data_IF_607317076372
#
_entry.id   IF_607317076372
#
_cell.length_a   1.000
_cell.length_b   1.000
_cell.length_c   1.000
_cell.angle_alpha   90.00
_cell.angle_beta   90.00
_cell.angle_gamma   90.00
#
_symmetry.space_group_name_H-M   'P 1'
#
loop_
_entity.id
_entity.type
_entity.pdbx_description
1 polymer ?
#
# COMPACT_ATOMS: atom_id res chain seq x y z
N UNK A 1 28.78 -18.55 -25.57
CA UNK A 1 27.65 -18.24 -26.17
C UNK A 1 26.91 -17.44 -24.60
N UNK A 2 26.65 -16.28 -24.55
CA UNK A 2 26.20 -15.19 -23.86
C UNK A 2 24.65 -15.75 -23.85
N UNK A 3 24.25 -15.94 -22.54
CA UNK A 3 22.73 -16.19 -22.44
C UNK A 3 21.96 -14.82 -22.26
N UNK A 4 21.36 -15.02 -23.20
CA UNK A 4 20.22 -14.23 -23.56
C UNK A 4 19.55 -13.44 -22.44
N UNK A 5 20.17 -12.11 -21.76
CA UNK A 5 19.17 -11.20 -20.85
C UNK A 5 17.79 -10.54 -21.71
N UNK A 6 16.62 -11.33 -20.88
CA UNK A 6 15.59 -10.51 -21.54
C UNK A 6 15.55 -9.28 -20.63
N UNK A 7 16.21 -8.33 -21.14
CA UNK A 7 16.14 -6.99 -20.57
C UNK A 7 14.54 -6.89 -21.20
N UNK A 8 13.23 -6.84 -20.19
CA UNK A 8 12.58 -5.83 -20.64
C UNK A 8 12.64 -4.88 -20.27
N UNK A 9 12.98 -3.67 -20.43
CA UNK A 9 12.90 -1.98 -20.06
C UNK A 9 11.95 -1.75 -19.20
N UNK A 10 11.89 -1.96 -17.92
CA UNK A 10 11.01 -1.94 -16.88
C UNK A 10 10.23 -0.28 -16.71
N UNK A 11 10.88 0.55 -17.66
CA UNK A 11 9.93 1.51 -18.15
C UNK A 11 8.67 0.90 -19.46
N UNK A 12 8.68 0.24 -20.02
CA UNK A 12 7.72 0.30 -21.17
C UNK A 12 6.58 -0.72 -21.01
N UNK A 13 6.67 -1.61 -19.78
CA UNK A 13 5.21 -2.44 -19.28
C UNK A 13 4.42 -1.57 -18.77
N UNK A 14 4.45 0.04 -18.03
CA UNK A 14 3.78 0.31 -17.57
C UNK A 14 2.81 1.37 -18.01
N UNK A 15 3.12 1.66 -19.54
CA UNK A 15 2.96 2.42 -20.40
C UNK A 15 1.49 1.64 -21.52
N UNK A 16 1.42 0.45 -21.61
CA UNK A 16 1.03 -0.12 -22.77
C UNK A 16 -0.38 -0.37 -22.85
N UNK A 17 -1.02 -0.34 -21.23
CA UNK A 17 -2.33 -0.84 -20.46
C UNK A 17 -3.28 0.03 -20.23
N UNK A 18 -2.28 1.36 -20.11
CA UNK A 18 -2.82 2.61 -19.41
C UNK A 18 -3.95 3.50 -20.75
N UNK A 19 -5.00 2.98 -21.51
CA UNK A 19 -5.61 3.66 -22.46
C UNK A 19 -6.67 4.48 -21.58
N UNK A 20 -6.63 6.22 -21.45
CA UNK A 20 -7.59 6.69 -21.26
C UNK A 20 -8.22 6.18 -19.90
N UNK A 21 -8.03 6.56 -18.46
CA UNK A 21 -8.95 6.39 -17.40
C UNK A 21 -9.88 7.45 -17.68
N UNK A 22 -11.48 7.78 -18.11
CA UNK A 22 -11.87 8.40 -19.12
C UNK A 22 -12.57 8.94 -17.93
N UNK A 23 -12.99 8.74 -16.64
CA UNK A 23 -13.43 9.07 -15.63
C UNK A 23 -13.26 8.97 -14.20
N UNK A 24 -11.73 8.82 -13.89
CA UNK A 24 -11.24 8.89 -12.51
C UNK A 24 -10.86 10.28 -12.19
N UNK A 25 -11.25 10.98 -10.90
CA UNK A 25 -10.79 11.59 -10.19
C UNK A 25 -9.86 11.27 -9.03
N UNK A 26 -8.25 11.48 -9.00
CA UNK A 26 -7.82 11.53 -7.87
C UNK A 26 -7.33 12.07 -7.14
N UNK A 27 -7.60 11.71 -6.03
CA UNK A 27 -7.24 12.78 -4.64
C UNK A 27 -6.28 12.29 -3.79
N UNK A 28 -5.14 13.44 -3.47
CA UNK A 28 -4.78 13.09 -2.31
C UNK A 28 -5.11 14.14 -0.96
N UNK A 29 -4.91 13.24 0.18
CA UNK A 29 -5.64 13.62 1.73
C UNK A 29 -4.22 13.69 2.58
N UNK A 30 -3.52 14.82 3.06
CA UNK A 30 -2.46 14.76 3.48
C UNK A 30 -2.96 15.18 5.13
N UNK A 31 -4.10 15.39 5.76
CA UNK A 31 -4.99 16.23 6.82
C UNK A 31 -6.03 15.39 7.00
N UNK A 32 -6.11 15.33 8.04
CA UNK A 32 -7.69 14.68 8.54
C UNK A 32 -8.18 15.99 8.94
N UNK A 33 -10.14 15.66 9.53
CA UNK A 33 -10.70 16.30 9.93
C UNK A 33 -11.49 15.87 11.57
N UNK A 34 -11.54 16.65 12.77
CA UNK A 34 -11.85 17.52 12.82
C UNK A 34 -10.30 18.53 13.26
N UNK A 35 -9.10 18.16 13.77
CA UNK A 35 -7.87 18.51 14.02
C UNK A 35 -6.81 19.01 12.91
N UNK A 36 -6.88 18.81 11.93
CA UNK A 36 -6.20 19.43 10.84
C UNK A 36 -4.88 18.15 10.85
N UNK A 37 -4.98 16.99 11.59
CA UNK A 37 -3.93 16.37 11.74
C UNK A 37 -3.27 15.87 11.10
N UNK A 38 -2.17 15.59 10.72
CA UNK A 38 -1.11 15.16 9.50
C UNK A 38 -1.28 13.67 9.99
N UNK A 39 -1.91 13.17 8.27
CA UNK A 39 -1.92 11.59 8.31
C UNK A 39 -0.71 11.14 7.80
N UNK A 40 -0.05 11.06 8.35
CA UNK A 40 1.47 10.30 7.95
C UNK A 40 1.33 8.80 8.60
N UNK A 41 1.18 7.77 7.84
CA UNK A 41 1.45 6.32 8.14
C UNK A 41 3.15 5.88 8.06
N UNK A 42 4.10 6.90 7.83
CA UNK A 42 5.62 5.93 8.83
C UNK A 42 5.43 5.39 9.93
N UNK A 43 6.47 4.73 9.72
CA UNK A 43 7.19 3.94 11.07
C UNK A 43 6.82 4.53 12.32
N UNK A 44 7.08 6.08 12.39
CA UNK A 44 7.33 6.71 13.50
C UNK A 44 5.95 6.93 14.00
N UNK A 45 4.55 7.06 13.18
CA UNK A 45 3.64 7.25 14.15
C UNK A 45 2.21 6.11 13.97
N UNK A 46 2.82 4.85 13.53
CA UNK A 46 2.38 3.27 13.59
C UNK A 46 1.52 2.96 14.86
N UNK A 47 1.51 3.64 15.87
CA UNK A 47 1.06 3.58 16.84
C UNK A 47 0.10 5.10 17.33
N UNK A 48 0.10 5.99 16.84
CA UNK A 48 -0.36 7.21 17.24
C UNK A 48 -2.15 6.96 16.70
N UNK A 49 -2.80 7.07 17.88
CA UNK A 49 -4.04 6.71 18.01
C UNK A 49 -5.08 7.75 17.57
N UNK A 50 -4.72 9.49 18.26
CA UNK A 50 -5.43 10.27 17.87
C UNK A 50 -4.83 10.19 16.14
N UNK A 51 -4.47 10.26 15.31
CA UNK A 51 -4.43 10.20 13.99
C UNK A 51 -5.36 9.14 13.72
N UNK A 52 -5.19 7.89 14.15
CA UNK A 52 -6.28 6.71 13.74
C UNK A 52 -8.06 6.87 14.05
N UNK A 53 -7.88 8.21 15.14
CA UNK A 53 -9.25 8.68 15.07
C UNK A 53 -9.75 9.22 14.13
N UNK A 54 -8.82 10.36 14.26
CA UNK A 54 -8.75 11.38 13.30
C UNK A 54 -8.96 10.59 11.72
N UNK A 55 -8.32 9.79 11.11
CA UNK A 55 -8.63 9.36 9.76
C UNK A 55 -9.64 8.64 10.05
N UNK A 56 -10.81 7.97 11.28
CA UNK A 56 -11.95 7.69 11.21
C UNK A 56 -12.97 8.73 10.60
N UNK A 57 -12.39 9.60 11.29
CA UNK A 57 -14.01 10.45 11.33
C UNK A 57 -13.97 11.33 10.11
N UNK A 58 -12.83 11.78 9.27
CA UNK A 58 -12.49 12.12 7.99
C UNK A 58 -13.27 11.19 7.20
N UNK A 59 -12.69 9.69 7.06
CA UNK A 59 -13.68 8.30 6.64
C UNK A 59 -15.23 8.60 6.54
N UNK A 60 -15.70 8.67 7.82
CA UNK A 60 -16.95 8.90 8.23
C UNK A 60 -17.94 10.22 7.40
N UNK A 61 -17.31 11.11 7.48
CA UNK A 61 -17.43 12.83 6.47
C UNK A 61 -17.75 12.92 5.60
N UNK A 62 -16.58 11.83 4.77
CA UNK A 62 -16.04 12.04 3.40
C UNK A 62 -17.45 10.92 2.72
N UNK A 63 -17.87 9.34 3.37
CA UNK A 63 -18.66 8.64 2.91
C UNK A 63 -20.16 8.99 2.73
N UNK A 64 -20.18 10.21 3.61
CA UNK A 64 -21.83 10.24 3.10
C UNK A 64 -22.41 11.34 2.09
N UNK A 65 -21.30 12.24 1.17
CA UNK A 65 -21.40 12.32 0.18
C UNK A 65 -20.93 11.55 -1.19
N UNK A 66 -20.97 10.72 -0.86
CA UNK A 66 -20.21 9.24 -2.25
C UNK A 66 -21.35 8.46 -2.38
N UNK A 67 -21.99 8.22 -3.42
CA UNK A 67 -22.81 7.76 -4.36
C UNK A 67 -22.49 5.81 -4.35
N UNK A 68 -23.32 5.03 -4.14
CA UNK A 68 -22.87 3.73 -3.80
C UNK A 68 -21.42 3.40 -3.23
N UNK A 69 -21.24 2.20 -3.77
CA UNK A 69 -20.03 1.48 -2.99
C UNK A 69 -18.77 2.36 -2.37
N UNK A 70 -18.17 2.04 -1.41
CA UNK A 70 -16.60 2.82 -0.85
C UNK A 70 -15.83 1.56 -1.05
N UNK A 71 -14.90 1.67 -1.25
CA UNK A 71 -13.97 0.25 -0.71
C UNK A 71 -12.55 0.94 -0.01
N UNK A 72 -12.49 0.69 0.97
CA UNK A 72 -11.66 1.21 2.11
C UNK A 72 -10.62 0.05 2.26
N UNK A 73 -9.40 0.31 2.00
CA UNK A 73 -7.97 -0.85 1.23
C UNK A 73 -7.27 -0.31 2.49
N UNK A 74 -6.35 -1.22 2.91
CA UNK A 74 -5.54 -0.85 4.16
C UNK A 74 -4.16 -1.86 3.89
N UNK A 75 -3.12 -1.04 3.51
CA UNK A 75 -2.10 -2.14 3.27
C UNK A 75 -1.44 -2.72 3.58
N UNK A 76 -1.46 -2.80 5.38
CA UNK A 76 -0.75 -3.86 6.14
C UNK A 76 -1.92 -4.20 7.61
N UNK A 77 -1.37 -5.78 7.56
CA UNK A 77 -2.11 -6.16 8.76
C UNK A 77 -1.70 -5.82 9.72
N UNK A 78 -0.21 -5.41 10.04
CA UNK A 78 -0.28 -4.90 11.50
C UNK A 78 -0.88 -3.34 11.82
N UNK A 79 -0.96 -2.54 10.43
CA UNK A 79 -1.63 -0.91 10.58
C UNK A 79 -2.81 -1.51 11.25
N UNK A 80 -3.72 -1.99 10.11
CA UNK A 80 -4.90 -2.59 10.55
C UNK A 80 -5.07 -2.63 11.79
N UNK A 81 -4.38 -3.63 12.36
CA UNK A 81 -4.80 -4.22 14.09
C UNK A 81 -4.96 -3.34 14.95
N UNK A 82 -3.70 -2.08 14.52
CA UNK A 82 -3.81 -0.56 15.46
C UNK A 82 -4.92 0.02 15.29
N UNK A 83 -5.55 0.56 14.20
CA UNK A 83 -6.80 1.03 13.37
C UNK A 83 -8.22 0.11 13.71
N UNK A 84 -8.28 -0.78 13.39
CA UNK A 84 -9.37 -1.56 14.27
C UNK A 84 -9.88 -1.43 15.93
N UNK A 85 -8.30 -1.39 16.65
CA UNK A 85 -8.42 -1.12 17.83
C UNK A 85 -9.18 0.07 18.29
N UNK A 86 -8.66 1.53 17.57
CA UNK A 86 -8.96 2.14 17.90
C UNK A 86 -10.15 2.72 17.49
N UNK A 87 -10.49 2.10 16.54
CA UNK A 87 -12.18 2.53 15.42
C UNK A 87 -13.28 1.54 16.58
N UNK A 88 -12.25 0.31 17.06
CA UNK A 88 -13.88 -0.27 17.69
C UNK A 88 -14.07 0.74 18.94
N UNK A 89 -12.91 0.98 20.14
CA UNK A 89 -13.35 2.23 21.16
C UNK A 89 -13.58 3.06 20.58
N UNK A 90 -13.70 4.08 19.76
CA UNK A 90 -14.46 4.90 19.62
C UNK A 90 -15.83 4.81 18.51
N UNK A 91 -16.01 3.73 18.80
CA UNK A 91 -17.72 3.60 17.62
C UNK A 91 -17.37 3.83 16.74
N UNK A 92 -16.19 4.15 15.61
CA UNK A 92 -16.32 4.36 14.51
C UNK A 92 -16.62 3.51 13.47
N UNK A 93 -16.64 2.05 13.23
CA UNK A 93 -17.48 1.08 12.25
C UNK A 93 -18.80 0.96 12.51
N UNK A 94 -19.59 1.52 13.98
CA UNK A 94 -20.76 1.51 14.19
C UNK A 94 -21.31 2.43 13.06
N UNK A 95 -20.36 3.84 13.03
CA UNK A 95 -20.84 4.84 12.79
C UNK A 95 -20.74 4.97 11.15
N UNK A 96 -19.81 4.47 10.61
CA UNK A 96 -19.52 3.96 9.26
C UNK A 96 -20.95 3.26 8.51
N UNK A 97 -21.10 2.00 9.45
CA UNK A 97 -22.26 1.25 9.23
C UNK A 97 -23.31 1.72 9.75
N UNK A 98 -23.55 2.70 10.42
CA UNK A 98 -25.05 3.73 9.99
C UNK A 98 -25.38 4.57 8.81
N UNK A 99 -24.09 4.99 8.12
CA UNK A 99 -24.14 5.29 6.70
C UNK A 99 -24.30 4.52 5.96
N UNK A 100 -23.37 3.15 5.76
CA UNK A 100 -23.16 2.69 4.68
C UNK A 100 -23.08 0.98 5.19
N UNK A 101 -23.70 -0.06 4.88
CA UNK A 101 -23.87 -1.44 5.30
C UNK A 101 -22.03 -1.56 5.20
N UNK A 102 -21.39 -2.09 6.30
CA UNK A 102 -19.71 -2.58 6.53
C UNK A 102 -19.87 -3.83 6.21
N UNK A 103 -18.84 -3.96 5.34
CA UNK A 103 -18.29 -5.31 4.84
C UNK A 103 -16.89 -5.35 5.08
N UNK A 104 -16.03 -6.64 5.76
CA UNK A 104 -14.98 -6.68 6.25
C UNK A 104 -14.20 -7.98 5.71
N UNK A 105 -13.10 -8.20 4.78
CA UNK A 105 -12.44 -9.09 4.46
C UNK A 105 -12.32 -9.91 5.71
N UNK A 106 -12.09 -11.40 6.01
CA UNK A 106 -11.61 -12.20 6.25
C UNK A 106 -10.38 -13.28 5.80
N UNK A 107 -9.99 -13.65 6.47
CA UNK A 107 -8.76 -14.28 6.04
C UNK A 107 -8.69 -15.44 4.96
N UNK A 108 -9.86 -15.68 4.86
CA UNK A 108 -11.16 -17.19 3.63
C UNK A 108 -11.62 -16.42 2.81
N UNK A 109 -10.96 -17.12 1.53
CA UNK A 109 -11.44 -16.91 -0.16
C UNK A 109 -12.47 -16.88 -0.40
N UNK A 110 -13.54 -17.88 0.37
CA UNK A 110 -14.62 -18.33 -0.44
C UNK A 110 -15.93 -17.70 0.35
N UNK A 111 -15.17 -17.29 1.79
CA UNK A 111 -15.98 -16.27 2.53
C UNK A 111 -15.83 -15.16 2.51
N UNK A 112 -14.89 -14.85 1.37
CA UNK A 112 -14.99 -13.54 0.62
C UNK A 112 -15.61 -13.13 -0.35
N UNK A 113 -15.57 -13.93 -1.45
CA UNK A 113 -16.70 -14.40 -2.44
C UNK A 113 -17.73 -14.00 -1.92
N UNK A 114 -18.47 -14.79 -0.98
CA UNK A 114 -20.24 -14.25 -0.17
C UNK A 114 -20.06 -13.19 -0.29
N UNK A 115 -19.07 -12.65 1.02
CA UNK A 115 -18.93 -11.41 1.58
C UNK A 115 -19.41 -10.25 0.28
N UNK A 116 -18.34 -10.31 -0.81
CA UNK A 116 -18.27 -9.48 -1.97
C UNK A 116 -20.12 -9.32 -2.99
N UNK A 117 -20.59 -11.05 -2.69
CA UNK A 117 -21.99 -11.15 -3.49
C UNK A 117 -22.98 -10.31 -2.68
N UNK A 118 -22.92 -10.29 -1.09
CA UNK A 118 -23.64 -9.42 -0.45
C UNK A 118 -23.50 -7.87 -0.51
N UNK A 119 -22.00 -7.82 -0.44
CA UNK A 119 -21.52 -6.36 -0.58
C UNK A 119 -22.26 -5.40 -1.61
N UNK A 120 -22.08 -6.38 -3.06
CA UNK A 120 -22.51 -5.48 -4.32
C UNK A 120 -24.04 -5.94 -4.45
N UNK A 121 -24.70 -6.72 -3.80
CA UNK A 121 -26.22 -6.93 -3.33
C UNK A 121 -26.96 -5.38 -2.94
N UNK A 122 -26.27 -5.00 -1.94
CA UNK A 122 -26.52 -3.77 -0.80
C UNK A 122 -26.43 -2.36 -2.20
N UNK A 123 -24.88 -2.39 -2.93
CA UNK A 123 -24.87 -1.14 -3.48
C UNK A 123 -26.24 -1.39 -4.70
N UNK A 124 -26.66 -2.25 -4.92
CA UNK A 124 -27.76 -2.03 -6.12
C UNK A 124 -28.88 -2.34 -5.41
N UNK A 125 -29.06 -2.37 -4.50
CA UNK A 125 -30.33 -1.78 -3.58
C UNK A 125 -30.28 -0.39 -3.02
N UNK A 126 -29.13 0.00 -2.68
CA UNK A 126 -28.79 1.59 -2.74
C UNK A 126 -28.96 2.60 -3.93
N UNK A 127 -28.81 1.83 -5.37
CA UNK A 127 -29.15 2.45 -6.69
C UNK A 127 -30.66 1.91 -7.32
N UNK A 128 -31.54 1.85 -6.18
CA UNK A 128 -32.53 1.16 -6.75
C UNK A 128 -33.91 2.81 -6.30
N UNK A 129 -35.21 3.39 -7.27
CA UNK A 129 -35.43 4.17 -6.64
C UNK A 129 -36.23 3.89 -5.66
N UNK A 130 -36.22 5.01 -4.97
CA UNK A 130 -37.04 5.27 -3.45
C UNK A 130 -36.62 4.27 -2.55
N UNK A 131 -35.23 3.58 -2.51
CA UNK A 131 -34.84 3.02 -1.31
C UNK A 131 -34.16 4.52 -0.46
N UNK A 132 -34.48 4.39 0.43
CA UNK A 132 -34.35 5.55 1.52
C UNK A 132 -33.34 5.52 2.61
N UNK A 133 -32.73 4.04 2.92
CA UNK A 133 -32.15 3.33 4.22
C UNK A 133 -31.47 3.89 4.14
N UNK A 134 -29.81 3.48 3.14
CA UNK A 134 -28.74 3.62 2.96
C UNK A 134 -28.55 3.72 1.58
N UNK A 135 -27.07 5.03 1.92
CA UNK A 135 -26.57 5.34 0.62
C UNK A 135 -25.60 4.28 -0.35
N UNK A 136 -25.63 3.06 0.12
CA UNK A 136 -24.73 1.74 -0.44
C UNK A 136 -23.69 1.46 1.00
N UNK A 137 -23.26 0.34 0.24
CA UNK A 137 -22.66 -0.16 0.94
C UNK A 137 -20.54 0.21 1.11
N UNK A 138 -20.17 -0.23 2.34
CA UNK A 138 -18.69 -0.12 2.44
C UNK A 138 -17.70 -1.16 2.34
N UNK A 139 -16.96 -1.72 2.16
CA UNK A 139 -15.90 -2.90 1.52
C UNK A 139 -14.62 -2.33 2.33
N UNK A 140 -14.61 -2.97 3.63
CA UNK A 140 -13.04 -2.95 4.11
C UNK A 140 -12.45 -4.19 3.99
N UNK A 141 -11.06 -3.57 2.88
CA UNK A 141 -9.64 -5.09 2.66
C UNK A 141 -8.83 -4.46 3.11
N UNK A 142 -7.77 -5.42 2.94
CA UNK A 142 -6.63 -5.57 3.62
C UNK A 142 -5.74 -6.11 1.89
N UNK A 143 -4.60 -5.67 1.88
CA UNK A 143 -3.92 -5.88 0.58
C UNK A 143 -2.97 -6.83 1.10
N UNK A 144 -3.52 -7.72 0.58
CA UNK A 144 -2.60 -9.31 1.55
C UNK A 144 -1.40 -9.67 0.25
N UNK A 145 0.04 -9.97 0.24
CA UNK A 145 0.89 -10.62 0.11
C UNK A 145 1.32 -9.56 -0.87
N UNK A 146 1.12 -7.92 -0.75
CA UNK A 146 1.33 -6.98 -2.07
C UNK A 146 0.85 -6.96 -3.15
N UNK A 147 -0.44 -8.17 -3.27
CA UNK A 147 -1.27 -8.36 -4.43
C UNK A 147 -3.16 -7.89 -4.05
N UNK A 148 -3.31 -6.79 -4.53
CA UNK A 148 -4.86 -6.59 -3.92
C UNK A 148 -5.35 -7.41 -4.85
N UNK A 149 -6.56 -8.67 -3.94
CA UNK A 149 -7.28 -9.41 -4.54
C UNK A 149 -7.81 -8.96 -5.91
N UNK A 150 -7.50 -9.89 -6.89
CA UNK A 150 -8.57 -9.31 -8.21
C UNK A 150 -9.62 -9.78 -8.34
N UNK A 151 -10.83 -8.88 -7.24
CA UNK A 151 -12.12 -8.85 -7.43
C UNK A 151 -12.50 -8.23 -8.71
N UNK A 152 -13.23 -8.52 -9.06
CA UNK A 152 -14.33 -7.25 -10.00
C UNK A 152 -15.39 -7.15 -9.55
N UNK A 153 -15.39 -5.14 -9.31
CA UNK A 153 -16.36 -5.02 -8.74
C UNK A 153 -17.64 -4.59 -10.16
N UNK A 154 -19.04 -4.32 -9.95
CA UNK A 154 -20.20 -3.73 -10.25
C UNK A 154 -19.21 -2.03 -10.20
N UNK A 155 -19.77 -1.29 -11.25
CA UNK A 155 -19.81 0.30 -11.50
C UNK A 155 -20.24 1.15 -10.29
N UNK A 156 -21.34 0.15 -9.27
CA UNK A 156 -22.22 0.72 -8.74
C UNK A 156 -21.84 0.36 -7.14
N UNK A 157 -20.48 -0.51 -7.12
CA UNK A 157 -19.87 -1.05 -6.36
C UNK A 157 -18.60 -0.33 -5.78
N UNK A 158 -17.90 0.88 -6.68
CA UNK A 158 -16.05 0.74 -6.67
C UNK A 158 -16.76 2.50 -7.15
N UNK A 159 -17.40 3.02 -6.81
CA UNK A 159 -17.48 4.56 -6.76
C UNK A 159 -16.60 5.17 -5.96
N UNK A 160 -15.75 5.14 -4.92
CA UNK A 160 -14.83 5.72 -4.20
C UNK A 160 -14.20 4.75 -3.83
N UNK A 161 -13.10 4.40 -3.87
CA UNK A 161 -12.13 4.02 -3.58
C UNK A 161 -10.81 4.65 -2.70
N UNK A 162 -10.85 3.94 -1.32
CA UNK A 162 -10.00 4.94 -0.54
C UNK A 162 -8.70 3.75 0.12
N UNK A 163 -7.70 4.29 -0.51
CA UNK A 163 -6.35 4.05 0.17
C UNK A 163 -5.43 4.61 1.41
N UNK A 164 -5.46 4.36 2.63
CA UNK A 164 -4.62 4.48 3.29
C UNK A 164 -3.32 3.90 3.41
N UNK A 165 -2.19 4.82 3.96
CA UNK A 165 -1.02 4.74 3.51
C UNK A 165 -0.47 4.12 2.38
N UNK A 166 0.66 4.75 1.92
CA UNK A 166 1.74 3.86 0.57
C UNK A 166 1.56 2.63 0.72
N UNK A 167 1.42 1.02 -0.01
CA UNK A 167 1.61 0.10 0.37
C UNK A 167 3.35 -0.56 0.27
N UNK A 168 4.23 0.16 0.97
CA UNK A 168 5.63 -0.24 1.26
C UNK A 168 5.95 -1.48 1.86
N UNK A 169 6.89 -2.30 1.45
CA UNK A 169 7.39 -3.10 2.00
C UNK A 169 8.14 -3.00 3.04
N UNK A 170 7.68 -4.10 4.11
CA UNK A 170 9.00 -4.29 5.16
C UNK A 170 10.03 -4.22 5.34
N UNK A 171 11.15 -3.56 5.01
CA UNK A 171 12.26 -3.32 4.69
C UNK A 171 13.44 -4.31 5.36
N UNK A 172 12.49 -5.06 6.89
CA UNK A 172 13.21 -6.22 7.45
C UNK A 172 13.23 -7.52 6.85
N UNK A 173 12.06 -7.56 6.19
CA UNK A 173 11.58 -8.87 5.39
C UNK A 173 12.76 -9.55 4.76
N UNK A 174 13.45 -10.59 4.88
CA UNK A 174 14.30 -10.89 4.39
C UNK A 174 14.79 -11.13 2.94
N UNK A 175 13.45 -11.38 2.22
CA UNK A 175 13.48 -11.22 0.90
C UNK A 175 13.90 -9.74 0.24
N UNK A 176 13.12 -8.97 1.10
CA UNK A 176 13.00 -7.66 0.31
C UNK A 176 14.74 -6.84 0.67
N UNK A 177 15.27 -7.44 2.56
CA UNK A 177 16.40 -6.75 2.94
C UNK A 177 17.46 -7.69 1.57
N UNK A 178 17.34 -8.48 0.86
CA UNK A 178 18.37 -9.15 0.45
C UNK A 178 18.39 -8.30 -0.84
N UNK A 179 16.86 -8.26 -1.72
CA UNK A 179 16.84 -7.77 -2.75
C UNK A 179 17.08 -6.08 -2.93
N UNK A 180 17.28 -5.32 -1.76
CA UNK A 180 17.93 -3.83 -1.30
C UNK A 180 19.39 -4.12 -1.47
N UNK A 181 19.41 -5.02 -0.46
CA UNK A 181 21.29 -5.13 -1.03
C UNK A 181 22.04 -5.62 -1.79
N UNK A 182 21.15 -6.63 -2.71
CA UNK A 182 21.47 -6.98 -3.95
C UNK A 182 22.13 -5.57 -4.88
N UNK A 183 20.64 -4.86 -5.22
CA UNK A 183 20.46 -3.75 -6.14
C UNK A 183 21.20 -2.51 -5.65
N UNK A 184 21.72 -2.50 -4.27
CA UNK A 184 23.08 -1.23 -3.84
C UNK A 184 23.76 -1.58 -3.98
N UNK A 185 24.30 -3.55 -4.05
CA UNK A 185 25.49 -3.55 -4.82
C UNK A 185 25.55 -3.34 -6.17
N UNK A 186 24.89 -3.73 -6.97
CA UNK A 186 24.77 -3.15 -8.52
C UNK A 186 24.59 -1.93 -8.72
N UNK A 187 24.29 -1.25 -8.29
CA UNK A 187 23.97 0.31 -8.26
C UNK A 187 25.24 0.73 -8.18
N UNK A 188 26.19 0.29 -7.21
CA UNK A 188 27.95 1.06 -7.23
C UNK A 188 28.63 0.57 -7.56
N UNK A 189 28.57 -0.61 -8.19
CA UNK A 189 29.53 -1.61 -8.86
C UNK A 189 29.67 -1.47 -10.33
N UNK A 190 27.83 -1.34 -10.89
CA UNK A 190 27.89 -1.34 -12.06
C UNK A 190 27.27 0.17 -12.85
N UNK A 191 26.65 1.22 -12.13
CA UNK A 191 26.09 2.28 -12.19
C UNK A 191 25.02 2.34 -12.80
N UNK A 192 24.15 0.84 -12.53
CA UNK A 192 22.95 0.41 -12.21
C UNK A 192 22.14 1.52 -12.71
N UNK A 193 20.60 1.88 -13.10
CA UNK A 193 20.17 2.73 -13.32
C UNK A 193 18.96 2.76 -12.48
N UNK A 194 18.77 1.44 -12.27
CA UNK A 194 18.09 0.64 -10.92
C UNK A 194 18.28 0.80 -9.65
N UNK A 195 18.51 1.80 -8.37
CA UNK A 195 19.13 1.90 -7.35
C UNK A 195 17.96 0.86 -6.07
N UNK A 196 18.53 1.01 -5.29
CA UNK A 196 17.47 0.37 -3.74
C UNK A 196 16.40 0.81 -3.76
N UNK A 197 16.36 2.38 -3.68
CA UNK A 197 15.29 3.01 -3.23
C UNK A 197 14.17 2.87 -4.25
N UNK A 198 14.74 3.47 -5.69
CA UNK A 198 13.95 3.55 -7.01
C UNK A 198 13.23 1.92 -7.33
N UNK A 199 13.78 1.07 -6.98
CA UNK A 199 13.00 -0.54 -6.89
C UNK A 199 11.50 -0.77 -5.64
N UNK A 200 12.49 -0.30 -4.72
CA UNK A 200 11.51 -0.06 -3.39
C UNK A 200 9.82 0.56 -3.58
N UNK A 201 10.08 2.24 -4.27
CA UNK A 201 9.43 3.21 -4.53
C UNK A 201 8.38 1.88 -5.44
N UNK A 202 9.13 1.58 -6.92
CA UNK A 202 8.22 0.94 -7.90
C UNK A 202 6.96 -0.29 -7.21
N UNK A 203 7.86 -1.03 -6.33
CA UNK A 203 7.08 -1.71 -5.80
C UNK A 203 5.65 -1.18 -5.04
N UNK A 204 5.86 -0.32 -4.49
CA UNK A 204 4.53 -0.03 -4.02
C UNK A 204 4.04 0.51 -4.84
N UNK A 205 4.61 1.68 -5.44
CA UNK A 205 3.82 2.03 -6.79
C UNK A 205 2.57 1.05 -7.69
N UNK A 206 3.52 -0.13 -7.93
CA UNK A 206 2.16 -0.84 -8.55
C UNK A 206 1.60 -1.44 -7.96
N UNK A 207 1.33 -1.87 -6.53
CA UNK A 207 0.02 -2.10 -5.89
C UNK A 207 -0.59 -1.03 -5.70
N UNK A 208 -0.46 0.54 -5.69
CA UNK A 208 -1.02 1.53 -5.84
C UNK A 208 -1.97 1.38 -7.27
N UNK A 209 -1.34 0.91 -8.09
CA UNK A 209 -2.13 0.98 -9.36
C UNK A 209 -3.16 -0.06 -9.86
N UNK A 210 -2.35 -0.89 -9.19
CA UNK A 210 -3.67 -2.07 -8.86
C UNK A 210 -4.98 -1.82 -8.33
N UNK A 211 -4.72 -1.21 -7.45
CA UNK A 211 -5.66 -0.85 -6.53
C UNK A 211 -6.83 0.74 -7.42
N UNK A 212 -5.78 1.54 -7.90
CA UNK A 212 -6.23 2.51 -8.88
C UNK A 212 -7.29 2.26 -10.36
N UNK A 213 -6.75 0.72 -10.40
CA UNK A 213 -7.69 0.21 -11.40
C UNK A 213 -8.51 -0.50 -11.80
N UNK A 214 -9.15 -0.75 -10.03
CA UNK A 214 -10.26 -1.51 -9.20
C UNK A 214 -11.17 -0.44 -9.17
N UNK A 215 -10.93 1.50 -8.99
CA UNK A 215 -12.04 1.76 -9.08
C UNK A 215 -12.81 2.87 -10.25
N UNK A 216 -11.93 2.36 -11.88
CA UNK A 216 -12.74 2.74 -13.13
C UNK A 216 -12.37 1.25 -14.16
N UNK A 217 -13.70 0.49 -13.78
CA UNK A 217 -13.05 -0.95 -14.75
C UNK A 217 -14.08 -0.92 -15.96
N UNK A 218 -14.83 0.09 -16.63
CA UNK A 218 -15.06 0.23 -17.86
C UNK A 218 -14.90 2.09 -18.07
N UNK A 219 -15.04 2.18 -19.69
CA UNK A 219 -14.76 2.79 -20.24
C UNK A 219 -16.00 4.22 -19.90
N UNK A 220 -17.14 3.39 -19.94
CA UNK A 220 -19.18 4.07 -19.12
C UNK A 220 -18.44 3.71 -17.96
N UNK A 221 -17.77 3.80 -17.38
CA UNK A 221 -17.97 4.09 -15.78
C UNK A 221 -17.06 5.25 -14.98
N UNK A 222 -17.65 5.97 -14.01
CA UNK A 222 -16.69 6.56 -12.92
C UNK A 222 -16.57 6.31 -11.57
N UNK A 223 -14.99 6.56 -11.25
CA UNK A 223 -15.39 6.34 -9.48
C UNK A 223 -14.25 7.55 -9.07
N UNK A 224 -14.13 7.70 -8.45
CA UNK A 224 -12.94 8.42 -7.36
C UNK A 224 -12.18 7.80 -6.28
N UNK A 225 -10.74 7.87 -6.88
CA UNK A 225 -9.83 7.30 -5.73
C UNK A 225 -9.08 8.29 -4.42
N UNK A 226 -9.59 8.02 -3.22
CA UNK A 226 -8.76 8.70 -2.19
C UNK A 226 -7.76 8.19 -1.68
N UNK A 227 -6.02 9.22 -2.22
CA UNK A 227 -5.22 8.13 -1.66
C UNK A 227 -4.66 9.20 -0.30
N UNK A 228 -4.67 8.53 1.02
CA UNK A 228 -4.47 9.02 2.37
C UNK A 228 -3.06 8.91 2.86
N UNK A 229 -2.08 9.78 2.39
CA UNK A 229 -0.53 9.75 3.14
C UNK A 229 -0.20 10.70 2.79
N UNK A 230 0.41 11.69 3.82
CA UNK A 230 1.04 12.83 3.53
C UNK A 230 2.69 12.81 2.77
N UNK A 231 3.01 11.22 2.36
CA UNK A 231 4.16 10.91 1.59
C UNK A 231 3.69 11.27 0.67
N UNK A 232 2.33 11.69 -0.03
CA UNK A 232 2.04 11.54 -1.47
C UNK A 232 2.69 13.06 -1.97
N UNK A 233 2.71 14.02 -1.00
CA UNK A 233 3.57 15.23 -1.51
C UNK A 233 4.54 15.25 -2.02
N UNK A 234 5.40 14.31 -1.37
CA UNK A 234 6.86 13.93 -2.02
C UNK A 234 7.18 13.52 -3.26
N UNK A 235 7.78 14.67 -3.84
CA UNK A 235 8.19 14.73 -4.88
C UNK A 235 8.55 13.41 -5.97
N UNK A 236 9.04 12.36 -5.00
CA UNK A 236 9.68 11.28 -4.79
C UNK A 236 8.70 10.41 -5.51
N UNK A 237 7.47 10.38 -4.86
CA UNK A 237 6.47 9.33 -5.16
C UNK A 237 5.79 9.81 -5.98
N UNK A 238 5.50 11.08 -6.52
CA UNK A 238 4.74 11.39 -7.59
C UNK A 238 5.44 11.99 -8.51
N UNK A 239 6.82 11.08 -9.16
CA UNK A 239 7.60 11.03 -10.27
C UNK A 239 6.70 10.96 -10.97
N UNK A 240 7.11 11.65 -12.64
CA UNK A 240 5.94 11.58 -13.71
C UNK A 240 6.55 9.83 -14.85
N UNK A 241 6.60 8.98 -13.55
CA UNK A 241 6.71 7.83 -14.55
C UNK A 241 5.57 6.94 -14.54
N UNK A 242 4.69 7.64 -13.74
CA UNK A 242 2.96 6.81 -13.58
C UNK A 242 1.97 7.93 -13.93
N UNK A 243 1.11 7.31 -15.27
CA UNK A 243 0.15 8.48 -15.59
C UNK A 243 -0.23 9.02 -14.75
N UNK A 244 -0.83 8.20 -13.89
CA UNK A 244 -2.17 8.19 -12.77
C UNK A 244 -1.58 9.51 -11.90
N UNK A 245 -0.30 9.42 -11.61
CA UNK A 245 0.07 10.31 -10.96
C UNK A 245 0.50 11.87 -11.09
N UNK A 246 0.58 12.13 -12.31
CA UNK A 246 0.35 13.30 -12.63
C UNK A 246 -1.21 14.02 -12.50
N UNK A 247 -1.88 13.45 -12.76
CA UNK A 247 -3.41 13.97 -12.50
C UNK A 247 -3.73 14.29 -11.33
N UNK A 248 -2.82 13.93 -10.51
CA UNK A 248 -3.02 13.42 -8.88
C UNK A 248 -3.96 15.14 -8.67
N UNK A 249 -5.06 15.59 -8.00
CA UNK A 249 -5.41 16.57 -7.09
C UNK A 249 -4.82 16.83 -5.22
N UNK A 250 -3.65 17.45 -5.63
CA UNK A 250 -3.09 18.10 -4.40
C UNK A 250 -3.22 19.00 -3.64
N UNK A 251 -3.33 19.07 -2.26
CA UNK A 251 -4.17 20.54 -1.72
C UNK A 251 -3.48 21.12 -0.82
N UNK A 252 -1.62 20.65 -1.30
CA UNK A 252 -0.78 21.02 -0.35
C UNK A 252 -0.29 22.39 -0.17
N UNK A 253 -0.68 22.94 -1.45
CA UNK A 253 -0.35 24.63 -2.01
C UNK A 253 -1.72 25.38 -0.81
N UNK A 254 -2.37 24.69 -0.47
CA UNK A 254 -4.11 25.48 0.38
C UNK A 254 -3.47 25.81 1.67
N UNK A 255 -3.79 26.57 2.59
CA UNK A 255 -4.17 26.89 3.86
C UNK A 255 -4.48 25.32 4.81
N UNK A 256 -3.60 25.28 5.74
CA UNK A 256 -4.10 23.67 6.09
C UNK A 256 -5.54 23.59 6.54
N UNK A 257 -6.52 24.30 7.14
CA UNK A 257 -7.86 24.20 6.98
C UNK A 257 -9.21 24.52 5.92
N UNK A 258 -7.81 24.86 4.99
CA UNK A 258 -8.98 24.51 3.74
C UNK A 258 -8.56 23.42 3.05
N UNK A 259 -7.40 22.53 3.06
CA UNK A 259 -7.16 21.04 2.33
C UNK A 259 -7.71 20.00 2.53
N UNK A 260 -8.71 20.00 3.63
CA UNK A 260 -9.79 18.93 3.87
C UNK A 260 -11.13 19.38 3.29
N UNK A 261 -11.38 20.81 3.25
CA UNK A 261 -12.76 21.24 2.80
C UNK A 261 -12.89 21.32 0.78
N UNK A 262 -11.52 21.50 0.96
CA UNK A 262 -11.65 21.70 -1.06
C UNK A 262 -11.44 20.06 -1.52
N UNK A 263 -10.67 19.21 -0.84
CA UNK A 263 -10.84 17.62 -1.12
C UNK A 263 -11.84 17.15 -1.10
N UNK A 264 -12.88 17.41 -0.16
CA UNK A 264 -14.51 17.00 0.18
C UNK A 264 -14.75 17.65 -1.04
N UNK A 265 -15.10 18.72 -1.04
CA UNK A 265 -15.55 19.63 -1.97
C UNK A 265 -15.74 19.40 -3.46
N UNK A 266 -14.01 18.82 -4.08
CA UNK A 266 -14.10 18.31 -5.39
C UNK A 266 -14.17 16.70 -5.45
N UNK A 267 -14.26 16.21 -4.22
CA UNK A 267 -15.32 14.76 -4.81
C UNK A 267 -16.54 14.82 -4.48
N UNK A 268 -17.50 15.79 -4.25
CA UNK A 268 -19.30 16.33 -4.11
C UNK A 268 -19.68 16.64 -5.30
N UNK A 269 -18.50 17.67 -6.19
CA UNK A 269 -18.63 17.77 -7.39
C UNK A 269 -18.63 16.89 -8.29
N UNK A 270 -17.59 16.44 -8.52
CA UNK A 270 -16.79 15.15 -9.44
C UNK A 270 -18.43 14.04 -9.49
N UNK A 271 -19.07 13.61 -8.23
CA UNK A 271 -20.20 12.82 -8.08
C UNK A 271 -21.12 13.41 -8.53
N UNK A 272 -21.43 14.57 -8.22
CA UNK A 272 -22.79 15.31 -9.14
C UNK A 272 -22.90 15.36 -10.07
N UNK A 273 -21.42 15.59 -10.91
CA UNK A 273 -21.03 15.97 -12.35
C UNK A 273 -21.37 14.84 -13.36
N UNK A 274 -21.15 13.68 -12.70
CA UNK A 274 -20.57 12.29 -12.92
C UNK A 274 -22.45 11.84 -12.99
N UNK A 275 -23.27 11.99 -12.20
CA UNK A 275 -24.31 11.56 -11.92
C UNK A 275 -25.46 12.31 -13.15
N UNK A 276 -25.10 13.57 -13.60
CA UNK A 276 -25.85 14.10 -14.44
C UNK A 276 -25.12 13.69 -16.22
N UNK A 277 -24.46 13.50 -16.14
CA UNK A 277 -23.62 12.57 -17.57
C UNK A 277 -24.16 11.26 -17.45
N UNK A 278 -23.82 10.96 -16.42
CA UNK A 278 -23.48 9.05 -16.74
C UNK A 278 -24.73 8.49 -15.66
N UNK A 279 -26.29 8.45 -16.12
CA UNK A 279 -27.25 8.25 -15.29
C UNK A 279 -27.51 6.63 -15.12
N UNK A 280 -26.89 6.20 -13.52
CA UNK A 280 -27.08 4.62 -13.55
C UNK A 280 -28.29 4.02 -13.71
N UNK A 281 -28.42 3.03 -14.45
CA UNK A 281 -29.64 2.23 -14.87
C UNK A 281 -29.45 0.91 -13.50
N UNK A 282 -30.11 0.70 -12.42
CA UNK A 282 -30.04 -0.40 -11.58
C UNK A 282 -29.90 -1.81 -12.32
N UNK A 283 -29.23 -3.16 -11.92
CA UNK A 283 -29.22 -4.08 -11.98
C UNK A 283 -30.30 -4.49 -11.59
N UNK A 284 -31.22 -6.26 -12.34
CA UNK A 284 -32.15 -6.35 -11.68
C UNK A 284 -31.70 -7.30 -10.44
N UNK A 285 -31.50 -7.26 -9.28
CA UNK A 285 -31.02 -8.08 -8.30
C UNK A 285 -31.58 -9.52 -8.13
N UNK A 286 -30.64 -10.20 -8.17
CA UNK A 286 -30.65 -11.77 -7.79
C UNK A 286 -30.75 -11.83 -6.21
N UNK A 287 -31.84 -12.25 -5.78
CA UNK A 287 -31.81 -12.27 -4.22
C UNK A 287 -30.57 -13.20 -3.95
N UNK A 288 -29.83 -13.05 -3.09
CA UNK A 288 -28.65 -14.23 -2.41
C UNK A 288 -29.67 -14.75 -1.86
N UNK A 289 -28.69 -16.18 -2.00
CA UNK A 289 -29.42 -17.06 -1.55
C UNK A 289 -29.24 -17.55 -0.06
N UNK A 290 -31.06 -17.53 0.35
CA UNK A 290 -30.55 -17.65 1.49
C UNK A 290 -29.84 -19.13 2.41
N UNK A 291 -28.94 -18.77 3.34
CA UNK A 291 -29.01 -19.84 4.20
C UNK A 291 -30.06 -20.45 4.57
N UNK A 292 -30.77 -21.11 5.14
CA UNK A 292 -31.68 -21.20 5.54
C UNK A 292 -31.01 -22.76 6.43
N UNK A 293 -31.54 -22.31 7.96
CA UNK A 293 -31.31 -23.13 9.33
C UNK A 293 -30.00 -23.35 10.15
N UNK A 294 -30.05 -22.01 10.83
CA UNK A 294 -29.78 -22.11 12.58
C UNK A 294 -30.17 -20.84 13.54
N UNK A 295 -31.33 -20.84 13.31
CA UNK A 295 -32.21 -20.51 14.56
C UNK A 295 -32.08 -21.42 15.45
N UNK A 296 -31.72 -21.77 16.76
CA UNK A 296 -31.46 -21.64 17.96
C UNK A 296 -30.63 -21.65 18.74
N UNK A 297 -30.94 -20.48 19.08
CA UNK A 297 -30.27 -20.13 21.12
C UNK A 297 -29.15 -19.14 21.25
N UNK A 298 -29.73 -18.25 21.98
CA UNK A 298 -29.58 -17.16 22.97
C UNK A 298 -28.80 -16.22 22.41
N UNK A 299 -29.21 -14.52 22.29
CA UNK A 299 -28.34 -13.51 22.84
C UNK A 299 -26.86 -13.73 23.16
N UNK A 300 -25.82 -13.74 22.52
CA UNK A 300 -24.18 -12.81 22.60
C UNK A 300 -23.83 -11.89 21.27
N UNK A 301 -23.40 -11.13 21.87
CA UNK A 301 -22.55 -9.98 21.20
C UNK A 301 -21.30 -10.67 20.96
N UNK A 302 -20.98 -10.29 19.42
CA UNK A 302 -19.63 -11.25 18.96
C UNK A 302 -18.39 -10.25 19.63
N UNK A 303 -17.72 -10.98 20.50
CA UNK A 303 -16.73 -10.70 20.65
C UNK A 303 -15.48 -10.90 19.93
N UNK A 304 -14.38 -9.67 19.64
CA UNK A 304 -13.56 -9.45 18.86
C UNK A 304 -12.50 -10.56 19.19
N UNK A 305 -12.24 -12.37 18.32
CA UNK A 305 -11.18 -13.14 18.52
C UNK A 305 -10.27 -12.83 17.25
N UNK A 306 -10.40 -12.20 16.75
CA UNK A 306 -9.06 -11.83 15.35
C UNK A 306 -8.10 -12.03 16.12
N UNK A 307 -7.56 -10.82 16.87
CA UNK A 307 -6.17 -10.95 17.41
C UNK A 307 -5.69 -12.42 18.09
N UNK A 308 -5.94 -12.68 19.00
CA UNK A 308 -6.38 -13.58 20.04
C UNK A 308 -5.58 -14.90 19.25
N UNK A 309 -5.91 -15.48 17.89
CA UNK A 309 -5.53 -16.73 17.48
C UNK A 309 -3.94 -16.83 16.98
N UNK A 310 -3.51 -15.53 16.57
CA UNK A 310 -2.02 -15.68 16.41
C UNK A 310 -0.87 -14.73 17.14
N UNK A 311 -1.09 -14.61 18.01
CA UNK A 311 -0.11 -14.39 19.22
C UNK A 311 0.17 -15.14 20.25
N UNK A 312 -0.60 -16.34 20.21
CA UNK A 312 -0.14 -17.21 21.20
C UNK A 312 0.34 -18.67 20.85
N UNK A 313 0.82 -18.27 19.75
CA UNK A 313 1.99 -19.72 19.01
C UNK A 313 3.56 -19.21 19.43
N UNK A 314 3.87 -18.49 20.46
CA UNK A 314 5.33 -18.63 20.35
C UNK A 314 5.48 -18.91 22.19
N UNK A 315 6.30 -19.89 22.49
CA UNK A 315 6.58 -20.30 23.87
C UNK A 315 5.48 -21.56 24.27
N UNK A 316 5.61 -22.43 24.22
CA UNK A 316 5.70 -23.75 25.01
C UNK A 316 6.20 -24.94 24.43
N UNK A 317 7.43 -25.28 24.25
CA UNK A 317 7.64 -26.52 24.07
C UNK A 317 9.37 -26.92 24.77
N UNK A 318 9.41 -27.56 26.17
CA UNK A 318 10.89 -28.20 26.58
C UNK A 318 11.53 -28.87 25.51
N UNK A 319 12.66 -29.57 25.97
CA UNK A 319 12.96 -30.27 25.44
C UNK A 319 12.87 -31.91 24.96
N UNK A 320 12.41 -32.52 24.27
CA UNK A 320 12.09 -34.12 24.01
C UNK A 320 13.33 -34.89 24.55
N UNK A 321 13.50 -35.67 25.62
CA UNK A 321 14.10 -37.16 25.76
C UNK A 321 14.16 -37.65 24.92
N UNK A 322 15.41 -38.84 24.47
CA UNK A 322 15.72 -39.73 23.26
C UNK A 322 14.96 -41.00 22.92
N UNK A 323 14.39 -41.09 22.28
CA UNK A 323 13.86 -42.30 21.54
C UNK A 323 14.92 -43.16 21.00
N UNK A 324 15.54 -44.11 21.00
CA UNK A 324 16.26 -45.53 20.53
C UNK A 324 15.83 -45.53 18.88
N UNK A 325 16.79 -45.51 18.01
CA UNK A 325 16.42 -46.27 16.80
C UNK A 325 17.36 -47.01 16.55
N UNK A 326 17.01 -48.53 15.91
CA UNK A 326 17.62 -49.58 15.11
C UNK A 326 18.14 -49.39 13.53
N UNK A 327 18.83 -50.15 13.40
CA UNK A 327 19.68 -49.44 12.03
C UNK A 327 19.08 -50.25 10.71
N UNK A 328 18.61 -49.99 9.87
CA UNK A 328 18.68 -50.48 8.56
C UNK A 328 19.35 -49.99 7.37
N UNK A 329 20.05 -50.80 6.48
CA UNK A 329 21.10 -51.06 5.98
C UNK A 329 21.28 -49.92 4.79
N UNK A 330 22.55 -48.83 4.54
CA UNK A 330 23.05 -47.62 3.84
C UNK A 330 23.33 -48.48 2.32
N UNK A 331 22.66 -47.94 1.64
CA UNK A 331 22.44 -47.44 -0.07
C UNK A 331 23.66 -46.24 -0.31
N UNK A 332 24.99 -46.71 -0.67
CA UNK A 332 26.10 -46.02 -1.14
C UNK A 332 25.88 -44.38 -1.97
N UNK A 333 25.83 -43.05 -1.99
CA UNK A 333 25.75 -42.38 -2.93
C UNK A 333 27.37 -41.80 -2.87
N UNK A 334 27.25 -40.71 -4.33
CA UNK A 334 28.68 -40.71 -4.21
C UNK A 334 28.67 -39.34 -3.62
N UNK A 335 30.17 -39.06 -3.23
CA UNK A 335 30.42 -38.03 -2.65
C UNK A 335 31.25 -36.51 -3.34
N UNK A 336 30.18 -35.89 -2.63
CA UNK A 336 30.50 -34.15 -3.04
C UNK A 336 31.99 -33.47 -2.79
N UNK A 337 32.60 -32.80 -3.22
CA UNK A 337 33.63 -32.20 -2.32
C UNK A 337 34.14 -31.58 -1.61
N UNK A 338 34.54 -31.34 -0.36
CA UNK A 338 34.55 -30.49 0.62
C UNK A 338 34.47 -29.17 0.03
N UNK A 339 33.89 -28.09 0.58
CA UNK A 339 33.94 -26.63 0.70
C UNK A 339 35.58 -26.50 1.73
N UNK A 340 35.93 -26.68 0.73
CA UNK A 340 37.84 -26.44 1.67
C UNK A 340 38.92 -25.97 0.29
N UNK A 341 38.08 -25.61 -0.51
CA UNK A 341 39.27 -25.17 -1.64
C UNK A 341 39.43 -23.92 -2.38
N UNK A 342 39.01 -22.90 -1.86
CA UNK A 342 38.66 -21.63 -2.12
C UNK A 342 39.08 -20.58 -1.86
N UNK A 343 39.67 -20.63 -0.34
CA UNK A 343 40.86 -19.95 0.16
C UNK A 343 42.30 -20.01 -0.42
N UNK A 344 42.72 -19.10 -1.11
CA UNK A 344 44.43 -18.52 -0.68
C UNK A 344 44.81 -18.35 0.57
N UNK A 345 45.87 -18.96 1.17
CA UNK A 345 45.97 -17.37 2.09
C UNK A 345 46.53 -16.42 1.15
N UNK A 346 46.82 -15.43 2.04
CA UNK A 346 47.48 -14.27 1.58
C UNK A 346 48.93 -14.01 2.37
N UNK A 347 49.93 -14.04 1.26
CA UNK A 347 51.48 -13.83 2.03
C UNK A 347 51.85 -13.02 3.04
N UNK A 348 52.65 -13.22 4.07
CA UNK A 348 53.00 -13.09 5.44
C UNK A 348 54.03 -11.63 4.87
N UNK A 349 53.79 -10.38 5.10
CA UNK A 349 54.44 -9.35 5.03
C UNK A 349 55.86 -8.99 6.26
N UNK A 350 56.86 -9.76 6.06
CA UNK A 350 57.71 -8.94 7.06
C UNK A 350 58.64 -8.01 6.19
N UNK A 351 59.10 -6.89 7.40
CA UNK A 351 60.35 -5.80 7.07
C UNK A 351 59.57 -4.74 6.43
N UNK A 352 59.38 -3.94 7.85
CA UNK A 352 60.20 -2.48 7.57
C UNK A 352 59.61 -1.19 6.61
N UNK A 353 58.94 -0.21 6.44
CA UNK A 353 58.78 1.21 6.04
C UNK A 353 57.87 1.81 7.22
N UNK A 354 58.34 2.68 7.98
CA UNK A 354 57.70 3.78 8.53
C UNK A 354 57.16 4.76 7.82
N UNK A 355 56.17 4.43 7.78
CA UNK A 355 55.08 6.02 6.95
C UNK A 355 54.78 7.11 8.14
N UNK A 356 54.98 8.22 7.98
CA UNK A 356 55.22 9.30 8.76
C UNK A 356 53.28 9.36 8.56
N UNK A 357 52.81 9.88 9.32
CA UNK A 357 51.24 10.20 9.57
C UNK A 357 51.64 12.05 9.59
N UNK A 358 50.62 12.44 8.93
CA UNK A 358 50.78 13.95 8.34
C UNK A 358 49.98 14.33 9.87
N UNK A 359 50.41 15.79 10.34
CA UNK A 359 49.57 16.21 11.66
C UNK A 359 48.31 16.89 11.02
N UNK A 360 47.28 17.25 11.70
CA UNK A 360 46.10 17.61 11.31
C UNK A 360 46.07 19.59 11.79
N UNK A 361 46.74 20.40 12.06
CA UNK A 361 47.02 21.61 12.44
C UNK A 361 48.25 22.17 12.12
N UNK A 362 48.13 22.32 10.55
CA UNK A 362 48.34 23.77 10.40
C UNK A 362 48.06 24.69 9.67
N UNK A 363 48.16 26.31 9.63
CA UNK A 363 47.34 26.78 9.56
C UNK A 363 47.49 27.15 7.62
N UNK A 364 46.40 27.42 6.52
CA UNK A 364 46.21 27.64 5.02
C UNK A 364 47.52 29.24 4.92
N UNK A 365 48.56 28.71 4.30
CA UNK A 365 49.24 30.30 4.12
C UNK A 365 48.49 30.83 2.47
N UNK A 366 48.79 32.08 2.59
CA UNK A 366 48.00 32.50 1.27
C UNK A 366 48.78 32.43 0.07
N UNK A 367 47.81 32.70 -0.99
CA UNK A 367 48.24 32.07 -2.88
C UNK A 367 48.48 33.81 -3.00
N UNK A 368 49.37 33.66 -4.23
CA UNK A 368 50.13 34.77 -4.36
C UNK A 368 49.34 35.59 -5.80
N UNK A 369 49.23 36.59 -5.67
CA UNK A 369 48.51 37.35 -7.15
C UNK A 369 49.17 37.80 -8.13
N UNK A 370 48.93 38.03 -9.25
CA UNK A 370 49.05 38.38 -10.31
C UNK A 370 50.08 37.51 -11.12
N UNK A 371 49.19 37.33 -12.82
CA UNK A 371 49.98 38.35 -14.09
C UNK A 371 48.90 38.11 -15.45
N UNK A 372 48.98 39.83 -15.94
CA UNK A 372 47.79 39.74 -16.61
C UNK A 372 48.50 39.57 -18.03
N UNK A 373 47.40 38.91 -19.26
CA UNK A 373 46.68 39.16 -19.94
C UNK A 373 47.84 39.06 -21.37
N UNK A 374 47.26 39.28 -23.03
CA UNK A 374 46.15 39.10 -23.03
C UNK A 374 45.73 38.55 -24.63
N UNK A 375 44.21 38.62 -25.06
CA UNK A 375 44.34 38.46 -26.48
C UNK A 375 42.92 38.45 -27.19
N UNK A 376 42.29 39.40 -27.27
CA UNK A 376 41.64 39.79 -28.08
C UNK A 376 42.12 40.14 -29.61
N UNK A 377 41.84 39.82 -30.70
CA UNK A 377 40.97 40.51 -31.93
C UNK A 377 40.94 39.67 -33.03
N UNK A 378 39.92 39.42 -33.65
CA UNK A 378 39.73 38.79 -34.85
C UNK A 378 38.00 38.26 -34.94
#
# INVERSE_FOLDING_TARGET
>A
MPCARSQIPHSNLCTALYGQVSASDINVLTKGKPKNMSLDFSWKNRFNKEMFIELGETIIDIIKCVPGGVILTIPSLPLFGQLNKAWEKANVFGRINKIKELFREVGDREVNTKIIERYEYYNEKAATPGNVEKSGACFLTICRNKKFPDYKFSPQSSRLLILVCIPFDNRTEFKVGMKLRKLSILHNLENDELNENLWYREEASRVVNSVINLAVNNKDDYGSVLLIDKRYEYKDQTEDRYHWAQNMKKYDKLPDDLQYSECKQNIEEFFTNMASKHPYTPRILKTPTKLQNASKSSTAQPKSTFLKSFFTKRHKQGPPSPQKLNPKPRKTVPQQPSIKSFFKPLPSRDSDEEVSIPDRNKPLKDAPKNAENPNKNG
#
